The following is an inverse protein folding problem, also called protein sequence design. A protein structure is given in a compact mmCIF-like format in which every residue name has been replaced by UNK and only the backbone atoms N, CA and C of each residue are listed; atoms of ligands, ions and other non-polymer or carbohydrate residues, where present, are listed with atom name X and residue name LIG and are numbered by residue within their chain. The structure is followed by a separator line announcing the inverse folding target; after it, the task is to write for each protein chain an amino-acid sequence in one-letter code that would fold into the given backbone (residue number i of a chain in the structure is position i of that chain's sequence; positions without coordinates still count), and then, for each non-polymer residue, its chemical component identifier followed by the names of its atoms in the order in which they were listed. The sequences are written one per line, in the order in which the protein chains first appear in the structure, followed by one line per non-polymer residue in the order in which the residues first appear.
data_IF_058906998933
#
_entry.id   IF_058906998933
#
_cell.length_a   1.000
_cell.length_b   1.000
_cell.length_c   1.000
_cell.angle_alpha   90.00
_cell.angle_beta   90.00
_cell.angle_gamma   90.00
#
_symmetry.space_group_name_H-M   'P 1'
#
loop_
_entity.id
_entity.type
_entity.pdbx_description
1 polymer ?
#
# COMPACT_ATOMS: atom_id res chain seq x y z
N UNK A 1 16.00 -2.89 23.41
CA UNK A 1 16.47 -1.62 24.18
C UNK A 1 14.57 -0.95 24.42
N UNK A 2 13.60 -0.79 25.14
CA UNK A 2 12.27 -0.24 24.81
C UNK A 2 12.14 1.25 24.40
N UNK A 3 11.69 1.49 23.74
CA UNK A 3 11.18 3.21 22.79
C UNK A 3 10.39 3.32 24.18
N UNK A 4 11.29 4.59 24.59
CA UNK A 4 10.30 5.63 26.01
C UNK A 4 9.27 6.13 25.17
N UNK A 5 7.82 6.11 25.24
CA UNK A 5 6.78 6.96 25.92
C UNK A 5 7.36 8.66 25.21
N UNK A 6 6.61 9.25 24.25
CA UNK A 6 5.76 10.88 24.50
C UNK A 6 5.68 11.32 23.08
N UNK A 7 6.23 10.98 22.08
CA UNK A 7 6.44 11.79 21.01
C UNK A 7 5.94 11.04 19.81
N UNK A 8 4.86 11.40 19.30
CA UNK A 8 4.71 10.88 17.58
C UNK A 8 5.91 11.33 17.32
N UNK A 9 5.88 9.82 15.99
CA UNK A 9 6.99 9.80 14.71
C UNK A 9 7.34 11.53 14.27
N UNK A 10 8.88 11.66 13.76
CA UNK A 10 8.62 13.06 12.95
C UNK A 10 9.33 12.08 11.38
N UNK A 11 9.12 12.61 9.91
CA UNK A 11 10.37 12.16 9.59
C UNK A 11 11.93 12.06 9.65
N UNK A 12 12.50 12.71 10.25
CA UNK A 12 13.41 12.87 10.45
C UNK A 12 13.81 11.40 11.32
N UNK A 13 12.92 11.31 12.29
CA UNK A 13 13.09 10.01 13.19
C UNK A 13 13.04 8.93 12.73
N UNK A 14 11.81 8.82 11.44
CA UNK A 14 12.02 7.59 10.78
C UNK A 14 13.54 7.98 9.88
N UNK A 15 13.90 8.53 9.02
CA UNK A 15 15.44 8.98 8.42
C UNK A 15 16.13 7.71 9.59
N UNK A 16 16.31 8.45 10.52
CA UNK A 16 17.68 8.36 11.29
C UNK A 16 17.27 6.40 12.03
N UNK A 17 15.90 6.06 12.08
CA UNK A 17 15.57 4.42 12.30
C UNK A 17 15.89 4.07 11.14
N UNK A 18 15.59 4.14 10.16
CA UNK A 18 16.14 3.66 8.80
C UNK A 18 17.71 3.31 8.75
N UNK A 19 18.29 4.41 8.58
CA UNK A 19 20.03 4.53 8.81
C UNK A 19 20.75 3.50 9.96
N UNK A 20 20.18 3.75 11.09
CA UNK A 20 20.53 3.08 12.36
C UNK A 20 20.45 1.38 12.11
N UNK A 21 19.56 0.95 11.31
CA UNK A 21 19.21 -0.42 11.47
C UNK A 21 19.20 -0.95 9.36
N UNK A 22 20.15 -1.01 9.06
CA UNK A 22 20.60 -1.06 7.17
C UNK A 22 19.99 -2.66 7.76
N UNK A 23 18.94 -3.14 6.69
CA UNK A 23 18.30 -4.87 7.13
C UNK A 23 19.75 -5.34 5.83
N UNK A 24 20.28 -4.91 5.36
CA UNK A 24 21.36 -5.90 4.98
C UNK A 24 22.32 -6.49 5.39
N UNK A 25 22.67 -5.83 6.36
CA UNK A 25 23.69 -5.99 7.78
C UNK A 25 22.82 -7.09 8.88
N UNK A 26 21.49 -7.69 8.51
CA UNK A 26 20.55 -8.51 9.47
C UNK A 26 20.77 -9.50 8.82
N UNK A 27 20.80 -10.97 9.48
CA UNK A 27 20.67 -12.05 9.16
C UNK A 27 19.88 -12.99 9.25
N UNK A 28 19.17 -12.28 11.15
CA UNK A 28 18.10 -13.07 11.44
C UNK A 28 17.14 -12.34 11.05
N UNK A 29 15.94 -13.23 10.42
CA UNK A 29 14.57 -13.02 9.80
C UNK A 29 13.76 -12.56 10.97
N UNK A 30 13.47 -13.02 11.75
CA UNK A 30 12.98 -12.26 13.11
C UNK A 30 13.21 -11.21 13.43
N UNK A 31 14.28 -10.66 13.39
CA UNK A 31 15.14 -8.84 13.58
C UNK A 31 14.69 -7.95 12.85
N UNK A 32 14.91 -9.13 11.30
CA UNK A 32 14.57 -8.21 10.67
C UNK A 32 12.94 -7.36 10.26
N UNK A 33 12.13 -8.61 10.38
CA UNK A 33 10.93 -8.75 10.48
C UNK A 33 10.33 -7.57 11.32
N UNK A 34 10.94 -7.72 12.79
CA UNK A 34 10.63 -6.78 14.03
C UNK A 34 10.66 -5.33 13.43
N UNK A 35 12.15 -5.19 12.70
CA UNK A 35 12.40 -3.62 12.31
C UNK A 35 11.65 -3.27 11.30
N UNK A 36 11.29 -4.21 10.10
CA UNK A 36 10.23 -3.74 8.97
C UNK A 36 8.81 -3.51 10.00
N UNK A 37 8.32 -4.32 10.63
CA UNK A 37 6.89 -4.22 11.76
C UNK A 37 7.23 -2.87 12.43
N UNK A 38 8.18 -2.23 13.12
CA UNK A 38 7.99 -1.02 13.87
C UNK A 38 8.22 0.21 12.87
N UNK A 39 8.79 0.55 11.54
CA UNK A 39 8.81 1.32 10.67
C UNK A 39 7.68 1.65 10.04
N UNK A 40 6.89 0.49 9.59
CA UNK A 40 5.49 0.25 9.13
C UNK A 40 4.26 1.50 10.66
N UNK A 41 4.76 1.02 12.19
CA UNK A 41 4.01 1.66 12.84
C UNK A 41 4.29 2.68 13.00
N UNK A 42 5.65 3.57 12.34
CA UNK A 42 6.02 4.80 12.49
C UNK A 42 5.40 5.64 11.68
N UNK A 43 5.89 4.67 10.48
CA UNK A 43 4.65 5.16 9.43
C UNK A 43 3.68 5.68 9.12
N UNK A 44 2.59 5.04 10.03
CA UNK A 44 1.17 4.72 10.16
C UNK A 44 0.88 5.71 11.16
N UNK A 45 1.71 6.25 11.48
CA UNK A 45 1.58 7.69 12.64
C UNK A 45 1.94 9.05 12.27
N UNK A 46 2.24 9.10 11.08
CA UNK A 46 2.39 10.29 9.80
C UNK A 46 1.48 10.94 9.38
N UNK A 47 1.06 12.59 9.27
CA UNK A 47 0.22 13.09 8.40
C UNK A 47 0.85 13.13 6.79
N UNK A 48 -0.24 13.11 6.32
CA UNK A 48 0.04 13.19 4.77
C UNK A 48 1.38 14.13 4.51
N UNK A 49 1.20 14.97 4.97
CA UNK A 49 2.09 16.26 4.46
C UNK A 49 3.46 15.81 5.09
N UNK A 50 3.40 15.03 6.10
CA UNK A 50 4.84 14.64 6.91
C UNK A 50 5.43 13.30 5.93
N UNK A 51 4.33 12.40 5.78
CA UNK A 51 5.03 11.46 4.45
C UNK A 51 5.68 11.50 2.75
N UNK A 52 4.98 12.87 2.87
CA UNK A 52 5.38 13.67 1.61
C UNK A 52 6.99 14.15 2.01
N UNK A 53 7.24 14.39 2.83
CA UNK A 53 8.57 14.89 3.27
C UNK A 53 9.81 13.72 3.17
N UNK A 54 9.23 12.59 3.68
CA UNK A 54 10.13 11.39 3.35
C UNK A 54 10.30 10.85 1.72
N UNK A 55 9.67 11.59 0.93
CA UNK A 55 9.81 11.42 -0.69
C UNK A 55 10.84 12.89 -0.80
N UNK A 56 11.86 12.93 -1.37
CA UNK A 56 12.68 13.49 -1.46
C UNK A 56 12.12 14.78 -2.83
N UNK A 57 11.19 15.71 -2.74
CA UNK A 57 11.33 17.02 -4.05
C UNK A 57 12.03 16.83 -4.77
N UNK A 58 13.73 16.89 -4.49
CA UNK A 58 14.42 17.25 -5.69
C UNK A 58 14.91 16.08 -6.74
N UNK A 59 14.84 14.56 -6.15
CA UNK A 59 15.15 13.29 -6.84
C UNK A 59 14.04 12.79 -7.47
N UNK A 60 13.66 13.43 -8.86
CA UNK A 60 12.91 13.09 -9.54
C UNK A 60 13.52 11.61 -10.10
N UNK A 61 12.55 10.44 -9.85
CA UNK A 61 12.69 9.42 -10.66
C UNK A 61 13.52 8.24 -10.11
N UNK A 62 14.62 8.22 -9.64
CA UNK A 62 15.54 7.20 -9.38
C UNK A 62 15.61 6.09 -8.18
N UNK A 63 15.62 7.25 -7.27
CA UNK A 63 15.96 6.78 -5.53
C UNK A 63 14.75 6.97 -4.26
N UNK A 64 13.45 7.17 -4.86
CA UNK A 64 12.54 7.34 -3.92
C UNK A 64 12.38 5.86 -2.90
N UNK A 65 13.00 4.76 -3.12
CA UNK A 65 13.11 3.11 -2.98
C UNK A 65 14.55 3.24 -1.67
N UNK A 66 15.04 4.59 -1.66
CA UNK A 66 16.34 3.90 -0.64
C UNK A 66 16.15 4.19 0.86
N UNK A 67 15.32 5.53 0.76
CA UNK A 67 15.36 6.00 2.45
C UNK A 67 14.70 4.73 3.18
N UNK A 68 13.97 4.27 3.16
CA UNK A 68 12.87 3.33 3.73
C UNK A 68 12.94 1.53 3.81
N UNK A 69 14.16 0.68 3.77
CA UNK A 69 14.43 0.09 3.23
C UNK A 69 14.14 -1.03 2.59
N UNK A 70 13.18 -0.26 1.45
CA UNK A 70 12.55 -1.53 0.56
C UNK A 70 12.91 -1.83 -0.42
N UNK A 71 14.30 -1.49 -1.07
CA UNK A 71 15.39 -2.32 -1.97
C UNK A 71 15.90 -3.94 -1.10
N UNK A 72 15.82 -3.82 -0.09
CA UNK A 72 17.10 -4.73 1.05
C UNK A 72 15.74 -5.51 1.54
N UNK A 73 14.72 -5.17 1.58
CA UNK A 73 13.17 -6.40 1.54
C UNK A 73 13.22 -7.10 0.77
N UNK A 74 12.63 -8.91 1.24
CA UNK A 74 12.70 -9.77 0.54
C UNK A 74 10.88 -9.45 0.21
N UNK A 75 10.35 -10.51 -1.11
CA UNK A 75 9.10 -10.16 -1.37
C UNK A 75 7.79 -10.62 -0.44
N UNK A 76 8.59 -11.57 0.95
CA UNK A 76 7.77 -11.60 2.15
C UNK A 76 7.62 -10.46 3.15
N UNK A 77 8.48 -9.99 2.79
CA UNK A 77 9.31 -8.96 4.06
C UNK A 77 8.05 -7.63 3.12
N UNK A 78 8.00 -7.12 2.20
CA UNK A 78 7.38 -6.29 1.61
C UNK A 78 5.90 -6.34 1.79
N UNK A 79 5.90 -7.45 1.32
CA UNK A 79 4.01 -8.14 1.64
C UNK A 79 3.57 -7.46 3.11
N UNK A 80 4.81 -8.33 4.13
CA UNK A 80 4.33 -8.22 5.65
C UNK A 80 4.35 -6.78 5.86
N UNK A 81 5.12 -5.53 5.46
CA UNK A 81 5.22 -4.09 5.52
C UNK A 81 3.80 -3.45 5.48
N UNK A 82 3.39 -3.83 3.50
CA UNK A 82 2.28 -3.19 3.18
C UNK A 82 1.17 -3.93 3.81
N UNK A 83 0.93 -5.02 4.77
CA UNK A 83 0.24 -5.46 5.64
C UNK A 83 -0.24 -4.93 6.45
N UNK A 84 0.55 -4.19 7.19
CA UNK A 84 0.82 -3.45 8.62
C UNK A 84 0.67 -2.06 8.04
N UNK A 85 0.73 -1.50 7.33
CA UNK A 85 0.69 -0.18 6.42
C UNK A 85 -0.65 -0.08 6.72
N UNK A 86 -0.99 -1.12 5.89
CA UNK A 86 -3.35 -1.12 5.40
C UNK A 86 -3.80 -1.68 6.50
N UNK A 87 -3.41 -2.19 7.55
CA UNK A 87 -3.91 -2.96 8.31
C UNK A 87 -4.87 -4.13 8.47
N UNK A 88 -5.55 -4.69 9.03
CA UNK A 88 -6.38 -5.88 8.50
C UNK A 88 -8.09 -5.70 7.93
N UNK A 89 -8.22 -4.40 7.74
CA UNK A 89 -9.62 -3.40 6.86
C UNK A 89 -9.00 -4.64 5.37
N UNK A 90 -7.25 -4.48 5.10
CA UNK A 90 -6.92 -4.67 3.69
C UNK A 90 -7.04 -6.22 3.87
N UNK A 91 -6.44 -7.26 4.82
CA UNK A 91 -7.12 -8.77 4.43
C UNK A 91 -8.24 -9.21 3.91
N UNK A 92 -9.11 -8.51 4.68
CA UNK A 92 -10.79 -8.48 5.00
C UNK A 92 -11.10 -8.46 3.29
N UNK A 93 -10.75 -6.68 2.60
CA UNK A 93 -10.61 -6.22 1.47
C UNK A 93 -10.17 -7.25 0.44
N UNK A 94 -9.04 -7.99 0.61
CA UNK A 94 -8.37 -8.80 -0.51
C UNK A 94 -9.06 -10.38 -0.32
N UNK A 95 -9.37 -10.90 1.01
CA UNK A 95 -10.36 -12.10 0.68
C UNK A 95 -11.72 -11.63 -0.17
N UNK A 96 -12.39 -10.81 -0.09
CA UNK A 96 -13.96 -10.00 -0.46
C UNK A 96 -13.30 -10.33 -2.06
N UNK A 97 -11.73 -9.27 -2.40
CA UNK A 97 -11.97 -9.43 -3.83
C UNK A 97 -11.69 -10.89 -4.58
N UNK A 98 -10.75 -11.26 -4.07
CA UNK A 98 -10.25 -12.64 -4.38
C UNK A 98 -12.44 -13.74 -4.72
N UNK A 99 -13.02 -13.75 -3.99
CA UNK A 99 -14.09 -14.32 -3.63
C UNK A 99 -15.15 -13.71 -5.08
N UNK A 100 -14.33 -12.95 -5.48
CA UNK A 100 -15.54 -12.05 -6.78
C UNK A 100 -15.23 -12.43 -7.86
N UNK A 101 -16.33 -13.03 -9.05
CA UNK A 101 -15.97 -13.76 -10.09
C UNK A 101 -15.37 -11.98 -11.35
N UNK A 102 -14.57 -13.05 -11.92
CA UNK A 102 -13.68 -11.87 -12.99
C UNK A 102 -14.52 -10.55 -12.86
N UNK A 103 -15.78 -10.41 -13.67
CA UNK A 103 -16.67 -9.32 -14.18
C UNK A 103 -16.84 -8.43 -12.94
N UNK A 104 -17.34 -8.60 -11.71
CA UNK A 104 -17.25 -8.08 -10.48
C UNK A 104 -15.79 -7.22 -10.18
N UNK A 105 -15.16 -7.94 -9.80
CA UNK A 105 -13.68 -7.01 -9.97
C UNK A 105 -13.06 -6.43 -11.03
N UNK A 106 -13.41 -6.46 -12.06
CA UNK A 106 -12.81 -5.62 -13.11
C UNK A 106 -13.91 -4.37 -13.20
N UNK A 107 -15.36 -4.82 -12.18
CA UNK A 107 -16.04 -3.24 -12.29
C UNK A 107 -15.47 -2.22 -10.77
N UNK A 108 -14.85 -2.88 -10.16
CA UNK A 108 -14.40 -2.50 -8.91
C UNK A 108 -12.82 -1.64 -9.09
N UNK A 109 -12.53 -2.41 -10.00
CA UNK A 109 -11.00 -1.85 -10.31
C UNK A 109 -11.17 -0.58 -11.46
N UNK A 110 -11.87 -0.61 -12.33
CA UNK A 110 -12.00 0.56 -13.15
C UNK A 110 -12.76 1.12 -12.49
N UNK A 111 -13.88 1.25 -11.30
CA UNK A 111 -14.71 2.68 -10.90
C UNK A 111 -13.80 3.17 -10.05
N UNK A 112 -12.57 2.73 -9.25
CA UNK A 112 -11.57 2.69 -8.30
C UNK A 112 -10.51 4.25 -9.46
N UNK A 113 -10.53 3.57 -10.57
CA UNK A 113 -9.23 4.27 -11.18
C UNK A 113 -10.15 5.74 -11.56
N UNK A 114 -11.74 5.69 -11.87
CA UNK A 114 -12.37 6.48 -12.60
C UNK A 114 -12.92 7.67 -11.04
N UNK A 115 -13.03 6.60 -9.88
CA UNK A 115 -13.09 7.89 -8.95
C UNK A 115 -11.98 8.37 -8.69
N UNK A 116 -10.79 7.99 -8.73
CA UNK A 116 -9.06 8.77 -8.40
C UNK A 116 -9.15 9.74 -9.30
N UNK A 117 -9.13 10.18 -11.22
CA UNK A 117 -9.37 11.02 -11.88
C UNK A 117 -10.56 11.68 -12.20
N UNK A 118 -11.54 11.28 -11.03
CA UNK A 118 -13.14 12.35 -10.69
C UNK A 118 -12.01 13.36 -9.62
N UNK A 119 -11.76 12.83 -8.40
CA UNK A 119 -11.41 13.95 -7.50
C UNK A 119 -10.76 14.81 -7.91
N UNK A 120 -9.27 14.12 -8.38
CA UNK A 120 -8.12 14.56 -8.97
C UNK A 120 -7.02 14.49 -7.29
N UNK A 121 -7.42 14.19 -6.00
CA UNK A 121 -6.80 13.46 -5.02
C UNK A 121 -6.10 12.47 -6.18
N UNK A 122 -4.50 12.69 -5.97
CA UNK A 122 -3.62 11.09 -6.61
C UNK A 122 -4.09 11.06 -7.92
N UNK A 123 -4.42 11.70 -8.67
CA UNK A 123 -4.31 11.48 -10.01
C UNK A 123 -2.98 11.62 -10.79
N UNK A 124 -1.92 12.11 -9.95
CA UNK A 124 -0.67 11.91 -10.54
C UNK A 124 0.10 10.17 -10.02
N UNK A 125 -0.39 9.75 -9.37
CA UNK A 125 -0.24 8.42 -8.80
C UNK A 125 -0.88 7.40 -9.91
N UNK A 126 -2.22 7.67 -10.04
CA UNK A 126 -3.18 7.20 -11.25
C UNK A 126 -2.28 6.93 -12.53
N UNK A 127 -1.47 8.04 -12.65
CA UNK A 127 -1.46 8.36 -14.39
C UNK A 127 0.42 7.79 -14.50
N UNK A 128 0.69 7.70 -13.37
CA UNK A 128 2.09 7.18 -13.19
C UNK A 128 2.00 5.92 -13.29
N UNK A 129 0.71 4.90 -12.86
CA UNK A 129 0.56 3.47 -12.49
C UNK A 129 0.43 2.75 -14.12
N UNK A 130 -0.43 3.70 -14.86
CA UNK A 130 -1.36 3.71 -16.23
C UNK A 130 -0.11 4.10 -17.03
N UNK A 131 0.62 4.82 -16.80
CA UNK A 131 2.03 4.62 -17.34
C UNK A 131 2.93 3.71 -17.44
N UNK A 132 3.40 3.08 -16.44
CA UNK A 132 4.16 1.91 -16.04
C UNK A 132 3.70 0.81 -16.52
N UNK A 133 2.27 0.15 -16.22
CA UNK A 133 1.93 -0.47 -16.57
C UNK A 133 0.02 -0.53 -17.05
N UNK A 134 -0.04 -0.09 -18.22
CA UNK A 134 -1.25 0.26 -19.41
C UNK A 134 -2.09 -0.77 -18.43
N UNK A 135 -1.95 -2.24 -18.66
CA UNK A 135 -2.39 -3.59 -18.57
C UNK A 135 -2.96 -3.90 -16.63
N UNK A 136 -2.59 -2.83 -15.75
CA UNK A 136 -2.83 -2.63 -14.46
C UNK A 136 -4.06 -3.56 -14.09
N UNK A 137 -5.02 -2.94 -14.66
CA UNK A 137 -6.69 -3.50 -14.07
C UNK A 137 -7.07 -5.04 -14.66
N UNK A 138 -6.29 -5.07 -15.74
CA UNK A 138 -6.63 -6.78 -16.51
C UNK A 138 -5.94 -7.92 -15.93
N UNK A 139 -4.53 -7.26 -15.28
CA UNK A 139 -3.90 -7.77 -14.14
C UNK A 139 -3.88 -7.87 -12.57
N UNK A 140 -4.69 -6.82 -12.53
CA UNK A 140 -5.10 -7.33 -11.06
C UNK A 140 -6.38 -8.14 -10.83
N UNK A 141 -7.68 -8.08 -11.98
CA UNK A 141 -8.45 -8.99 -11.94
C UNK A 141 -7.90 -10.17 -12.66
N UNK A 142 -7.34 -10.28 -13.36
CA UNK A 142 -6.65 -11.94 -13.59
C UNK A 142 -5.99 -12.79 -12.43
N UNK A 143 -5.18 -11.87 -12.41
CA UNK A 143 -4.16 -12.67 -11.29
C UNK A 143 -4.62 -12.92 -9.98
N UNK A 144 -5.25 -11.73 -9.80
CA UNK A 144 -5.66 -11.00 -8.04
C UNK A 144 -4.55 -10.21 -7.69
N UNK A 145 -5.23 -9.33 -6.97
CA UNK A 145 -4.51 -8.24 -6.46
C UNK A 145 -3.11 -8.44 -5.60
N UNK A 146 -2.88 -9.81 -4.77
CA UNK A 146 -1.79 -10.16 -4.10
C UNK A 146 -0.77 -10.28 -5.41
N UNK A 147 -0.93 -11.39 -5.94
CA UNK A 147 -0.43 -12.03 -6.97
C UNK A 147 -0.05 -11.20 -7.58
N UNK A 148 -0.59 -9.84 -8.23
CA UNK A 148 -0.03 -8.60 -8.34
C UNK A 148 1.24 -7.69 -7.93
N UNK A 149 0.62 -7.35 -6.94
CA UNK A 149 1.41 -6.71 -5.88
C UNK A 149 2.75 -7.68 -5.66
N UNK A 150 2.89 -8.70 -5.50
CA UNK A 150 4.27 -9.64 -5.14
C UNK A 150 4.70 -9.15 -6.38
N UNK A 151 4.62 -9.66 -7.87
CA UNK A 151 4.91 -9.42 -8.93
C UNK A 151 5.56 -7.50 -9.35
N UNK A 152 4.94 -7.13 -8.98
CA UNK A 152 4.85 -5.72 -8.93
C UNK A 152 5.96 -5.21 -8.70
N UNK A 153 7.08 -3.99 -9.64
CA UNK A 153 8.22 -3.15 -9.03
C UNK A 153 8.03 -2.84 -7.80
N UNK A 154 8.99 -2.17 -6.80
CA UNK A 154 8.93 -1.94 -5.65
C UNK A 154 8.48 -0.02 -6.26
N UNK A 155 8.49 1.14 -7.55
CA UNK A 155 7.78 1.94 -7.31
C UNK A 155 6.09 1.40 -7.77
N UNK A 156 6.11 0.80 -8.62
CA UNK A 156 4.58 0.02 -8.46
C UNK A 156 3.82 -0.26 -7.30
N UNK A 157 4.65 -0.96 -6.00
CA UNK A 157 4.12 -1.06 -4.97
C UNK A 157 3.72 0.29 -3.85
N UNK A 158 4.15 1.08 -4.35
CA UNK A 158 3.96 2.39 -3.55
C UNK A 158 2.90 3.11 -4.06
N UNK A 159 2.92 3.62 -5.63
CA UNK A 159 2.02 4.30 -6.39
C UNK A 159 0.80 2.98 -6.41
N UNK A 160 0.68 1.88 -5.97
CA UNK A 160 -0.70 1.01 -5.59
C UNK A 160 -1.26 1.09 -4.32
N UNK A 161 -0.46 1.79 -3.45
CA UNK A 161 -1.13 2.14 -1.94
C UNK A 161 -2.35 3.22 -2.07
N UNK A 162 -2.70 4.10 -2.96
CA UNK A 162 -3.56 5.37 -3.59
C UNK A 162 -4.73 4.26 -3.78
N UNK A 163 -4.55 3.24 -4.91
CA UNK A 163 -5.60 2.48 -5.48
C UNK A 163 -6.09 1.53 -4.26
N UNK A 164 -5.30 1.12 -3.74
CA UNK A 164 -5.89 0.11 -2.56
C UNK A 164 -6.37 0.51 -1.65
N UNK A 165 -6.57 1.70 -0.88
CA UNK A 165 -7.29 2.73 -0.43
C UNK A 165 -9.04 3.13 -0.85
N UNK A 166 -8.39 3.22 -2.24
CA UNK A 166 -9.58 3.86 -2.67
C UNK A 166 -10.54 2.44 -2.86
N UNK A 167 -10.06 1.26 -3.41
CA UNK A 167 -10.33 -0.42 -3.41
C UNK A 167 -10.99 -0.58 -2.00
N UNK A 168 -10.31 -0.38 -1.06
CA UNK A 168 -11.03 -0.45 0.30
C UNK A 168 -12.16 0.39 0.63
N UNK A 169 -12.19 1.81 0.51
CA UNK A 169 -13.54 2.83 0.35
C UNK A 169 -14.38 2.18 -0.35
N UNK A 170 -14.25 1.60 -1.45
CA UNK A 170 -15.28 1.08 -2.58
C UNK A 170 -15.93 -0.31 -2.31
N UNK A 171 -15.13 -1.01 -1.72
CA UNK A 171 -15.64 -2.21 -1.01
C UNK A 171 -16.54 -2.06 -0.01
N UNK A 172 -15.96 -1.60 0.62
CA UNK A 172 -16.72 -1.29 1.76
C UNK A 172 -18.17 -0.43 2.02
N UNK A 173 -18.34 0.22 0.31
CA UNK A 173 -19.51 0.88 0.36
C UNK A 173 -19.75 -0.05 -0.37
N UNK A 174 -19.59 -1.59 -1.30
CA UNK A 174 -19.78 -2.75 -2.00
C UNK A 174 -21.19 -3.65 -1.08
N UNK A 175 -20.22 -4.15 -0.08
CA UNK A 175 -21.00 -4.95 1.39
C UNK A 175 -22.34 -4.22 2.17
N UNK A 176 -22.07 -2.79 2.22
CA UNK A 176 -23.47 -2.53 3.07
C UNK A 176 -24.45 -2.31 1.59
N UNK A 177 -24.27 -1.90 0.72
CA UNK A 177 -24.75 -2.55 -0.69
C UNK A 177 -25.67 -3.58 -0.89
N UNK A 178 -25.78 -4.37 -0.43
CA UNK A 178 -26.22 -5.67 -0.69
C UNK A 178 -27.16 -6.81 0.23
N UNK A 179 -27.16 -5.89 1.29
CA UNK A 179 -27.65 -6.28 2.30
C UNK A 179 -29.52 -6.22 2.07
N UNK A 180 -29.97 -4.99 1.97
CA UNK A 180 -31.90 -4.56 1.82
C UNK A 180 -32.55 -4.87 0.75
N UNK A 181 -32.29 -6.15 0.11
CA UNK A 181 -33.92 -6.36 -1.20
C UNK A 181 -34.05 -8.08 -0.90
N UNK A 182 -34.47 -8.29 0.33
CA UNK A 182 -35.34 -9.02 0.09
C UNK A 182 -36.66 -8.92 1.71
N UNK A 183 -37.29 -8.06 1.24
CA UNK A 183 -38.67 -8.93 1.41
C UNK A 183 -39.80 -7.89 1.10
N UNK A 184 -40.80 -7.90 0.48
CA UNK A 184 -42.08 -7.30 0.19
C UNK A 184 -42.40 -8.18 -1.16
N UNK A 185 -43.51 -9.02 -1.01
CA UNK A 185 -44.04 -9.32 -1.54
C UNK A 185 -45.07 -10.98 -1.08
#
# INVERSE_FOLDING_TARGET
MKIANGMRPSPEKVKTFVEGNPLSEIEDPEERKRLIGDLADMLNQLEPDELTQLVDPGERTENRRRDLFLDDMTEEEQWYFMEKRMGRAFDQMMAVFNDMDPEDRKRIVERTLRDMERRGDNEDARQRMLDEDPELADKIVNEGLRAYYQKASAETKLDLAPLLEEMQRNVGIGVRGRGDRKNDR
#
